data_IF_131345076279
#
_entry.id   IF_131345076279
#
_cell.length_a   1.000
_cell.length_b   1.000
_cell.length_c   1.000
_cell.angle_alpha   90.00
_cell.angle_beta   90.00
_cell.angle_gamma   90.00
#
_symmetry.space_group_name_H-M   'P 1'
#
loop_
_entity.id
_entity.type
_entity.pdbx_description
1 polymer ?
#
# COMPACT_ATOMS: atom_id res chain seq x y z
N UNK A 1 15.15 7.79 5.89
CA UNK A 1 15.99 6.81 5.86
C UNK A 1 17.32 6.78 5.06
N UNK A 2 18.09 7.29 6.00
CA UNK A 2 19.72 7.52 4.87
C UNK A 2 20.62 6.49 5.54
N UNK A 3 21.30 5.37 4.70
CA UNK A 3 22.32 4.35 5.65
C UNK A 3 24.05 4.88 4.92
N UNK A 4 24.76 6.00 5.11
CA UNK A 4 25.78 5.67 4.53
C UNK A 4 27.15 6.05 5.39
N UNK A 5 27.44 4.68 5.64
CA UNK A 5 29.29 5.08 6.03
C UNK A 5 29.66 3.79 5.91
N UNK A 6 31.25 3.53 5.34
CA UNK A 6 31.85 2.45 4.41
C UNK A 6 32.48 2.15 6.03
N UNK A 7 32.39 0.74 6.08
CA UNK A 7 33.87 -0.04 6.80
C UNK A 7 33.26 -0.58 8.27
N UNK A 8 31.70 -0.60 8.90
CA UNK A 8 31.40 -0.46 10.41
C UNK A 8 30.12 -1.74 9.88
N UNK A 9 30.37 -2.88 10.54
CA UNK A 9 29.65 -3.86 10.56
C UNK A 9 28.27 -3.42 11.68
N UNK A 10 26.89 -3.27 11.27
CA UNK A 10 25.84 -3.20 11.63
C UNK A 10 25.09 -4.25 12.25
N UNK A 11 24.98 -3.52 13.45
CA UNK A 11 23.90 -4.15 14.34
C UNK A 11 22.69 -3.63 14.81
N UNK A 12 21.90 -4.55 14.92
CA UNK A 12 20.27 -4.65 14.76
C UNK A 12 19.96 -5.25 15.55
N UNK A 13 19.51 -4.15 16.57
CA UNK A 13 18.23 -5.12 17.89
C UNK A 13 17.04 -4.81 17.49
N UNK A 14 16.95 -6.55 17.48
CA UNK A 14 15.53 -7.26 17.00
C UNK A 14 14.64 -6.82 18.46
N UNK A 15 13.59 -5.88 18.36
CA UNK A 15 12.44 -6.14 19.61
C UNK A 15 11.02 -6.73 18.63
N UNK A 16 10.70 -7.81 19.08
CA UNK A 16 9.16 -8.34 18.20
C UNK A 16 7.99 -7.67 19.31
N UNK A 17 7.39 -6.74 17.92
CA UNK A 17 6.07 -6.36 18.27
C UNK A 17 5.21 -6.76 18.77
N UNK A 18 5.31 -6.39 20.56
CA UNK A 18 4.26 -7.34 21.48
C UNK A 18 4.93 -8.37 22.74
N UNK A 19 6.47 -8.18 23.28
CA UNK A 19 6.86 -8.55 23.55
C UNK A 19 8.38 -8.00 23.93
N UNK A 20 8.69 -7.68 25.45
CA UNK A 20 9.40 -6.94 25.39
C UNK A 20 10.83 -7.71 25.67
N UNK A 21 11.01 -8.95 25.03
CA UNK A 21 12.29 -10.15 25.07
C UNK A 21 13.35 -8.95 24.11
N UNK A 22 14.10 -8.48 24.71
CA UNK A 22 15.18 -8.45 24.00
C UNK A 22 16.22 -9.69 23.08
N UNK A 23 16.07 -9.78 21.91
CA UNK A 23 17.02 -11.00 20.90
C UNK A 23 18.30 -10.22 20.75
N UNK A 24 19.38 -11.65 20.88
CA UNK A 24 20.52 -11.32 20.16
C UNK A 24 20.67 -10.87 19.31
N UNK A 25 21.79 -9.51 19.20
CA UNK A 25 21.65 -8.33 18.60
C UNK A 25 22.21 -8.91 16.84
N UNK A 26 21.55 -8.86 15.91
CA UNK A 26 22.15 -9.25 14.37
C UNK A 26 22.68 -8.00 14.01
N UNK A 27 24.32 -8.81 13.28
CA UNK A 27 25.04 -8.63 12.56
C UNK A 27 25.58 -8.64 11.57
N UNK A 28 25.39 -7.05 10.77
CA UNK A 28 25.26 -7.46 8.90
C UNK A 28 25.88 -6.49 8.09
N UNK A 29 26.58 -5.88 7.30
CA UNK A 29 26.88 -5.79 5.97
C UNK A 29 25.97 -4.41 5.94
N UNK A 30 24.37 -5.36 5.48
CA UNK A 30 23.69 -4.32 4.73
C UNK A 30 22.44 -4.74 5.08
N UNK A 31 21.44 -3.77 5.30
CA UNK A 31 20.19 -4.02 6.03
C UNK A 31 18.92 -3.36 4.93
N UNK A 32 18.52 -4.12 4.64
CA UNK A 32 17.44 -3.60 3.86
C UNK A 32 16.09 -3.48 3.69
N UNK A 33 15.39 -2.61 4.18
CA UNK A 33 13.96 -2.29 4.76
C UNK A 33 12.95 -2.41 3.74
N UNK A 34 11.69 -3.27 3.53
CA UNK A 34 10.86 -3.53 2.35
C UNK A 34 9.26 -4.12 3.21
N UNK A 35 9.24 -3.19 4.12
CA UNK A 35 7.99 -3.16 5.88
C UNK A 35 6.97 -2.48 4.72
N UNK A 36 6.64 -1.51 3.18
CA UNK A 36 5.73 -1.34 2.64
C UNK A 36 6.21 -0.05 1.98
N UNK A 37 5.26 0.34 1.28
CA UNK A 37 5.35 1.96 0.32
C UNK A 37 4.14 2.51 0.87
N UNK A 38 4.29 3.81 0.48
CA UNK A 38 3.34 4.94 1.06
C UNK A 38 2.96 6.03 0.33
N UNK A 39 2.14 6.38 -0.59
CA UNK A 39 1.44 7.36 -1.42
C UNK A 39 2.93 8.74 -1.15
N UNK A 40 3.21 9.30 -2.07
CA UNK A 40 4.33 10.52 -2.35
C UNK A 40 3.40 11.58 -2.65
N UNK A 41 3.11 12.42 -1.50
CA UNK A 41 2.05 13.05 -1.17
C UNK A 41 2.30 15.07 -1.09
N UNK A 42 3.65 14.53 -0.01
CA UNK A 42 4.22 15.70 0.29
C UNK A 42 5.00 16.27 -1.16
N UNK A 43 4.99 18.24 -0.56
CA UNK A 43 5.41 18.46 -2.20
C UNK A 43 4.38 19.06 -2.94
N UNK A 44 3.56 18.46 -3.19
CA UNK A 44 2.51 18.81 -4.18
C UNK A 44 1.48 19.66 -3.93
N UNK A 45 1.67 20.46 -2.87
CA UNK A 45 0.39 21.36 -2.81
C UNK A 45 -0.70 20.45 -2.33
N UNK A 46 -0.90 19.43 -1.86
CA UNK A 46 -2.83 18.60 -2.15
C UNK A 46 -3.29 19.84 -1.10
N UNK A 47 -2.57 19.97 0.19
CA UNK A 47 -3.39 20.77 0.94
C UNK A 47 -3.78 21.89 0.73
N UNK A 48 -3.11 23.17 -0.56
CA UNK A 48 -3.29 23.86 -0.52
C UNK A 48 -4.91 24.04 -1.97
N UNK A 49 -4.79 22.88 -2.63
CA UNK A 49 -5.50 22.81 -3.56
C UNK A 49 -7.04 22.34 -2.53
N UNK A 50 -6.81 21.97 -1.60
CA UNK A 50 -8.12 21.48 -0.98
C UNK A 50 -8.29 19.86 -1.11
N UNK A 51 -7.68 19.18 -1.23
CA UNK A 51 -7.44 17.90 -2.56
C UNK A 51 -7.77 16.69 -0.48
N UNK A 52 -9.04 16.00 -0.49
CA UNK A 52 -9.10 14.95 0.32
C UNK A 52 -8.07 14.17 0.36
N UNK A 53 -7.51 13.44 1.74
CA UNK A 53 -6.74 12.35 1.83
C UNK A 53 -6.96 11.77 3.04
N UNK A 54 -6.51 10.40 2.93
CA UNK A 54 -7.21 8.97 3.86
C UNK A 54 -6.21 9.57 5.01
N UNK A 55 -6.48 9.24 6.11
CA UNK A 55 -5.06 9.17 7.15
C UNK A 55 -3.62 8.33 6.63
N UNK A 56 -4.04 7.84 5.89
CA UNK A 56 -2.61 7.42 5.50
C UNK A 56 -1.72 7.97 4.88
N UNK A 57 -2.07 8.91 4.28
CA UNK A 57 -1.79 9.50 2.87
C UNK A 57 -2.20 9.43 2.03
N UNK A 58 -2.85 8.82 1.44
CA UNK A 58 -3.46 8.38 -0.08
C UNK A 58 -4.32 9.31 -0.62
N UNK A 59 -4.68 9.78 -1.49
CA UNK A 59 -5.50 10.64 -2.25
C UNK A 59 -6.92 10.07 -2.29
N UNK A 60 -7.94 10.83 -1.98
CA UNK A 60 -9.17 10.14 -2.22
C UNK A 60 -10.11 10.57 -3.56
N UNK A 61 -10.28 9.25 -4.37
CA UNK A 61 -11.26 9.77 -5.73
C UNK A 61 -12.24 8.95 -5.92
N UNK A 62 -13.22 9.14 -6.50
CA UNK A 62 -14.66 8.30 -6.75
C UNK A 62 -14.14 7.88 -7.92
N UNK A 63 -15.28 7.17 -8.44
CA UNK A 63 -15.32 6.07 -9.41
C UNK A 63 -14.65 6.29 -10.81
N UNK A 64 -14.96 7.94 -11.12
CA UNK A 64 -13.94 8.40 -12.07
C UNK A 64 -12.52 9.00 -12.15
N UNK A 65 -11.90 8.68 -11.31
CA UNK A 65 -10.71 8.67 -10.48
C UNK A 65 -10.07 10.30 -10.11
N UNK A 66 -11.56 10.72 -10.51
CA UNK A 66 -11.37 12.38 -9.70
C UNK A 66 -11.28 12.69 -8.68
N UNK A 67 -10.34 13.51 -7.88
CA UNK A 67 -10.17 13.78 -6.44
C UNK A 67 -11.65 15.28 -6.20
N UNK A 68 -11.55 15.50 -4.83
CA UNK A 68 -12.63 16.05 -4.15
C UNK A 68 -12.64 17.77 -4.97
N UNK A 69 -11.39 17.46 -5.88
CA UNK A 69 -11.52 18.93 -6.52
C UNK A 69 -11.89 18.80 -8.04
N UNK A 70 -12.95 19.67 -8.70
CA UNK A 70 -13.14 18.92 -9.84
C UNK A 70 -12.20 19.60 -10.87
N UNK A 71 -11.91 18.74 -11.81
CA UNK A 71 -10.79 18.96 -13.02
C UNK A 71 -9.54 18.40 -12.63
N UNK A 72 -9.61 18.12 -11.75
CA UNK A 72 -8.27 17.06 -10.63
C UNK A 72 -8.68 15.98 -10.30
N UNK A 73 -7.67 14.54 -11.16
CA UNK A 73 -7.75 13.93 -11.40
C UNK A 73 -6.60 12.84 -10.44
N UNK A 74 -6.39 11.99 -10.40
CA UNK A 74 -5.28 10.84 -9.55
C UNK A 74 -5.66 9.36 -9.58
N UNK A 75 -4.16 8.91 -9.89
CA UNK A 75 -4.55 7.67 -10.36
C UNK A 75 -2.87 6.77 -9.93
N UNK A 76 -2.39 5.18 -9.98
CA UNK A 76 -1.66 4.74 -9.70
C UNK A 76 -1.05 4.58 -8.18
N UNK A 77 -0.44 4.67 -7.78
CA UNK A 77 0.39 4.69 -6.13
C UNK A 77 0.14 5.83 -5.31
N UNK A 78 -0.81 6.58 -6.26
CA UNK A 78 -1.27 7.80 -5.29
C UNK A 78 -2.93 7.42 -4.56
N UNK A 79 -3.42 6.84 -4.99
CA UNK A 79 -4.99 6.16 -4.46
C UNK A 79 -5.19 5.34 -3.75
N UNK A 80 -4.18 4.50 -3.16
CA UNK A 80 -3.70 3.37 -2.73
C UNK A 80 -3.75 1.97 -3.62
N UNK A 81 -4.53 1.17 -3.20
CA UNK A 81 -4.21 -0.56 -4.04
C UNK A 81 -4.75 -0.51 -5.04
N UNK A 82 -4.84 -1.01 -5.93
CA UNK A 82 -3.50 -2.19 -6.24
C UNK A 82 -2.44 -0.96 -6.91
N UNK A 83 -1.04 -1.46 -6.33
CA UNK A 83 0.22 -0.50 -6.29
C UNK A 83 0.77 -1.10 -7.18
N UNK A 84 0.72 -1.37 -8.39
CA UNK A 84 0.86 -2.73 -9.39
C UNK A 84 1.29 -1.25 -10.74
N UNK A 85 1.84 -1.66 -11.55
CA UNK A 85 2.46 -0.73 -12.54
C UNK A 85 1.51 -0.79 -14.40
N UNK A 86 0.98 -2.41 -13.97
CA UNK A 86 -0.15 -2.28 -15.14
C UNK A 86 -1.52 -1.53 -15.18
N UNK A 87 -1.81 -1.94 -13.77
CA UNK A 87 -2.72 -1.29 -13.05
C UNK A 87 -2.63 0.34 -12.64
N UNK A 88 -1.61 0.90 -12.69
CA UNK A 88 -1.36 2.40 -12.77
C UNK A 88 -1.63 2.94 -14.16
N UNK A 89 -1.24 2.14 -15.03
CA UNK A 89 -1.05 2.41 -16.62
C UNK A 89 -3.12 2.28 -16.93
N UNK A 90 -3.50 1.21 -16.80
CA UNK A 90 -4.72 1.67 -16.84
C UNK A 90 -5.93 2.37 -15.86
N UNK A 91 -5.08 2.82 -14.71
CA UNK A 91 -5.93 3.50 -14.28
C UNK A 91 -5.62 5.25 -14.82
N UNK A 92 -4.22 5.46 -15.20
CA UNK A 92 -3.81 6.74 -15.97
C UNK A 92 -4.81 6.40 -17.67
N UNK A 93 -5.47 5.40 -17.82
CA UNK A 93 -6.18 5.33 -19.63
C UNK A 93 -7.63 6.23 -19.02
N UNK A 94 -8.13 5.44 -17.74
CA UNK A 94 -9.29 5.65 -17.42
C UNK A 94 -9.89 7.47 -16.90
N UNK A 95 -8.76 7.81 -16.19
CA UNK A 95 -8.40 8.68 -15.98
C UNK A 95 -8.62 10.18 -17.33
N UNK A 96 -7.80 9.73 -18.36
CA UNK A 96 -7.66 10.90 -19.38
C UNK A 96 -9.09 10.67 -20.12
N UNK A 97 -9.69 9.04 -20.03
CA UNK A 97 -11.06 9.27 -20.72
C UNK A 97 -12.21 9.97 -20.11
N UNK A 98 -12.09 9.66 -18.66
CA UNK A 98 -13.18 10.54 -17.59
C UNK A 98 -12.76 11.96 -18.02
N UNK A 99 -11.31 12.62 -18.25
CA UNK A 99 -11.32 14.10 -18.24
C UNK A 99 -11.97 14.42 -19.99
N UNK A 100 -12.12 13.59 -20.75
CA UNK A 100 -11.95 13.74 -22.03
C UNK A 100 -14.08 13.50 -22.37
N UNK A 101 -14.56 13.41 -21.37
CA UNK A 101 -16.13 12.86 -20.89
C UNK A 101 -16.04 11.76 -22.17
N UNK A 102 -15.09 11.02 -22.71
CA UNK A 102 -15.41 9.55 -23.27
C UNK A 102 -15.79 8.45 -21.90
N UNK A 103 -17.11 8.30 -21.63
CA UNK A 103 -17.44 7.18 -20.99
C UNK A 103 -17.50 5.76 -21.07
N UNK A 104 -16.51 5.20 -21.35
CA UNK A 104 -16.39 3.76 -21.06
C UNK A 104 -16.77 3.39 -19.58
N UNK A 105 -18.17 3.30 -19.53
CA UNK A 105 -18.96 2.77 -18.84
C UNK A 105 -18.13 1.37 -17.96
N UNK A 106 -17.28 1.02 -17.79
CA UNK A 106 -16.47 -0.42 -17.08
C UNK A 106 -15.73 0.53 -15.88
N UNK A 107 -16.76 0.37 -14.88
CA UNK A 107 -16.24 0.44 -13.32
C UNK A 107 -15.03 -0.70 -13.86
N UNK A 108 -13.84 -0.42 -13.91
CA UNK A 108 -12.23 -1.51 -14.16
C UNK A 108 -12.28 -1.60 -12.61
N UNK A 109 -12.54 -3.07 -12.42
CA UNK A 109 -12.34 -3.70 -11.22
C UNK A 109 -10.79 -3.73 -11.18
N UNK A 110 -10.07 -2.39 -10.63
CA UNK A 110 -8.93 -2.89 -10.39
C UNK A 110 -8.55 -3.92 -9.49
N UNK A 111 -9.59 -4.24 -8.53
CA UNK A 111 -9.33 -5.41 -7.49
C UNK A 111 -9.10 -6.48 -7.90
N UNK A 112 -9.27 -6.79 -9.56
CA UNK A 112 -8.90 -7.71 -10.23
C UNK A 112 -7.83 -8.48 -10.78
N UNK A 113 -7.07 -7.71 -10.76
CA UNK A 113 -5.73 -7.61 -11.51
C UNK A 113 -4.87 -8.56 -10.64
N UNK A 114 -4.24 -9.73 -11.64
CA UNK A 114 -3.75 -10.79 -11.28
C UNK A 114 -2.58 -10.51 -10.83
N UNK A 115 -1.68 -10.53 -9.71
CA UNK A 115 -0.82 -10.48 -9.03
C UNK A 115 0.22 -11.20 -9.10
N UNK A 116 1.58 -11.23 -9.35
CA UNK A 116 2.83 -12.14 -9.80
C UNK A 116 3.54 -11.75 -8.43
N UNK A 117 3.72 -12.35 -7.46
CA UNK A 117 5.48 -12.39 -6.87
C UNK A 117 6.43 -13.32 -6.93
N UNK A 118 7.41 -12.36 -7.17
CA UNK A 118 8.31 -13.47 -7.21
C UNK A 118 8.75 -14.50 -7.00
N UNK A 119 8.58 -14.16 -5.59
CA UNK A 119 9.21 -15.05 -4.89
C UNK A 119 9.05 -16.49 -4.30
N UNK A 120 9.67 -17.48 -3.41
CA UNK A 120 9.71 -18.82 -4.08
C UNK A 120 7.99 -19.23 -3.40
N UNK A 121 7.74 -19.97 -3.64
CA UNK A 121 6.54 -20.82 -3.47
C UNK A 121 5.31 -19.40 -3.51
N UNK A 122 4.01 -19.92 -3.62
CA UNK A 122 2.68 -19.19 -3.51
C UNK A 122 1.60 -19.93 -2.20
N UNK A 123 2.51 -21.12 -1.96
CA UNK A 123 1.65 -21.82 -0.87
C UNK A 123 2.15 -20.88 1.23
N UNK A 124 3.33 -20.39 0.28
CA UNK A 124 3.47 -18.95 1.59
C UNK A 124 2.70 -17.97 2.15
N UNK A 125 2.27 -17.41 1.07
CA UNK A 125 1.62 -15.98 1.03
C UNK A 125 -0.19 -16.39 1.53
N UNK A 126 -0.98 -17.29 0.66
CA UNK A 126 -1.80 -17.73 1.08
C UNK A 126 -2.30 -18.70 2.34
N UNK A 127 -1.48 -19.12 3.04
CA UNK A 127 -1.77 -19.67 4.43
C UNK A 127 -1.65 -18.69 5.08
N UNK A 128 -0.24 -18.06 5.11
CA UNK A 128 -0.61 -16.56 6.17
C UNK A 128 -1.63 -15.55 5.99
N UNK A 129 -1.98 -15.22 4.86
CA UNK A 129 -3.50 -14.50 4.80
C UNK A 129 -4.60 -15.57 5.41
N UNK A 130 -4.71 -16.71 5.04
CA UNK A 130 -5.89 -17.52 5.52
C UNK A 130 -5.50 -17.62 7.24
N UNK A 131 -4.44 -17.92 7.50
CA UNK A 131 -4.82 -17.66 9.04
C UNK A 131 -4.66 -16.50 9.21
N UNK A 132 -4.70 -15.43 9.17
CA UNK A 132 -4.98 -13.96 8.95
C UNK A 132 -6.11 -13.90 9.64
N UNK A 133 -7.35 -14.02 8.24
CA UNK A 133 -8.14 -13.93 7.93
C UNK A 133 -9.10 -14.94 9.37
N UNK A 134 -8.65 -16.06 9.60
CA UNK A 134 -9.46 -17.12 10.62
C UNK A 134 -9.00 -16.47 11.90
N UNK A 135 -8.35 -15.87 12.34
CA UNK A 135 -7.99 -15.27 13.67
C UNK A 135 -8.64 -14.47 13.97
N UNK A 136 -8.89 -13.31 12.65
CA UNK A 136 -9.44 -12.41 13.34
C UNK A 136 -11.55 -12.31 13.33
N UNK A 137 -11.22 -13.07 12.27
CA UNK A 137 -13.07 -14.38 12.14
C UNK A 137 -13.31 -14.83 13.82
N UNK A 138 -12.66 -15.68 14.76
CA UNK A 138 -12.35 -16.46 15.58
C UNK A 138 -12.21 -15.22 17.01
N UNK A 139 -11.84 -14.58 16.84
CA UNK A 139 -11.45 -13.71 17.92
C UNK A 139 -13.11 -12.34 17.59
N UNK A 140 -13.90 -11.96 16.48
CA UNK A 140 -14.58 -11.37 16.43
C UNK A 140 -15.77 -11.63 17.05
N UNK A 141 -15.92 -13.89 16.90
CA UNK A 141 -17.18 -14.58 17.37
C UNK A 141 -16.56 -14.73 18.91
N UNK A 142 -16.08 -14.65 19.67
CA UNK A 142 -15.42 -14.39 21.01
C UNK A 142 -16.01 -12.81 21.77
N UNK A 143 -16.23 -12.19 21.04
CA UNK A 143 -16.66 -10.62 21.32
C UNK A 143 -18.26 -10.64 21.22
N UNK A 144 -18.68 -11.24 20.27
CA UNK A 144 -19.84 -11.40 20.34
C UNK A 144 -20.95 -12.67 20.78
N UNK A 145 -20.23 -13.59 22.00
CA UNK A 145 -20.96 -14.40 22.39
C UNK A 145 -20.74 -14.18 24.10
N UNK A 146 -20.46 -12.95 24.41
CA UNK A 146 -20.79 -12.23 25.47
C UNK A 146 -21.86 -11.09 25.80
#
# INVERSE_FOLDING_TARGET
>A
KRAREAGRQLQLNVVKTGSNEAREPLIADLVLTATGRRAVTDGLGLSDLGIDMKPNGDVIVDEELMTSVDGVYAAGDLIGAPQLASTGIEQAESAVDSMLGRRDSGASSFQQMPVAAADCSPAALLSNAARRAHRLASTQRRRLAC
#
